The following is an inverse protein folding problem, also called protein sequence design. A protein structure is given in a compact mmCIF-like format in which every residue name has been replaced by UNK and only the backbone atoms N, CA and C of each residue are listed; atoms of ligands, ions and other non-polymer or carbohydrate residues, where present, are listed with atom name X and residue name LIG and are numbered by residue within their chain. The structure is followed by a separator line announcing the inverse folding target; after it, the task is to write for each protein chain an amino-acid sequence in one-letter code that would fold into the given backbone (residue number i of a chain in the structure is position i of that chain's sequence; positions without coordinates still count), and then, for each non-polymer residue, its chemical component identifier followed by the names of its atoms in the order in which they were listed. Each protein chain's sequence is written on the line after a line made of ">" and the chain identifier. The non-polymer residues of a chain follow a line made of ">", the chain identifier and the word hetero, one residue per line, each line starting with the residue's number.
data_IF_694236790186
#
_entry.id   IF_694236790186
#
_cell.length_a   1.000
_cell.length_b   1.000
_cell.length_c   1.000
_cell.angle_alpha   90.00
_cell.angle_beta   90.00
_cell.angle_gamma   90.00
#
_symmetry.space_group_name_H-M   'P 1'
#
loop_
_entity.id
_entity.type
_entity.pdbx_description
1 polymer ?
#
# COMPACT_ATOMS: atom_id res chain seq x y z
N UNK A 1 1.14 -6.99 -42.80
CA UNK A 1 -0.33 -7.44 -41.91
C UNK A 1 0.58 -8.31 -40.50
N UNK A 2 0.25 -9.31 -40.70
CA UNK A 2 0.59 -10.51 -39.55
C UNK A 2 2.26 -9.90 -38.96
N UNK A 3 2.86 -9.50 -39.18
CA UNK A 3 4.34 -9.56 -38.83
C UNK A 3 4.16 -8.44 -37.92
N UNK A 4 3.51 -7.00 -38.61
CA UNK A 4 3.56 -6.00 -37.47
C UNK A 4 2.88 -6.19 -36.19
N UNK A 5 1.86 -6.76 -36.26
CA UNK A 5 0.70 -7.29 -35.31
C UNK A 5 1.58 -8.34 -34.62
N UNK A 6 2.10 -8.91 -34.66
CA UNK A 6 3.41 -9.58 -34.08
C UNK A 6 4.17 -9.15 -33.34
N UNK A 7 5.04 -8.04 -33.52
CA UNK A 7 6.32 -7.19 -33.37
C UNK A 7 5.69 -6.45 -31.77
N UNK A 8 3.83 -5.98 -32.39
CA UNK A 8 3.49 -4.55 -31.59
C UNK A 8 2.56 -5.87 -30.21
N UNK A 9 2.61 -6.97 -30.16
CA UNK A 9 2.60 -7.61 -29.34
C UNK A 9 3.25 -8.23 -28.28
N UNK A 10 4.17 -8.89 -29.16
CA UNK A 10 5.96 -9.16 -27.92
C UNK A 10 5.84 -7.62 -27.62
N UNK A 11 5.97 -6.64 -28.09
CA UNK A 11 6.14 -4.77 -27.32
C UNK A 11 5.25 -4.80 -26.42
N UNK A 12 4.01 -4.96 -26.55
CA UNK A 12 3.04 -4.39 -24.95
C UNK A 12 3.36 -5.30 -24.07
N UNK A 13 3.53 -7.02 -24.60
CA UNK A 13 3.59 -7.84 -23.49
C UNK A 13 5.13 -7.73 -22.99
N UNK A 14 5.97 -7.70 -23.57
CA UNK A 14 7.33 -7.21 -22.67
C UNK A 14 7.13 -6.07 -21.85
N UNK A 15 6.68 -4.96 -22.08
CA UNK A 15 6.37 -3.73 -21.11
C UNK A 15 5.71 -4.19 -20.43
N UNK A 16 4.40 -4.95 -20.65
CA UNK A 16 3.46 -5.19 -19.42
C UNK A 16 4.21 -6.28 -18.42
N UNK A 17 4.88 -7.43 -18.85
CA UNK A 17 5.55 -8.44 -17.61
C UNK A 17 6.85 -7.45 -17.15
N UNK A 18 7.41 -6.39 -17.78
CA UNK A 18 8.30 -5.48 -17.35
C UNK A 18 7.80 -4.62 -16.09
N UNK A 19 6.68 -4.04 -16.44
CA UNK A 19 5.92 -3.26 -15.26
C UNK A 19 5.35 -4.00 -14.34
N UNK A 20 4.75 -5.05 -14.20
CA UNK A 20 4.96 -5.89 -13.55
C UNK A 20 6.10 -6.51 -12.68
N UNK A 21 7.22 -6.93 -13.03
CA UNK A 21 7.99 -6.84 -12.37
C UNK A 21 8.49 -6.12 -11.24
N UNK A 22 8.61 -4.93 -11.98
CA UNK A 22 8.87 -3.64 -10.77
C UNK A 22 7.76 -3.37 -9.92
N UNK A 23 6.27 -3.71 -10.05
CA UNK A 23 5.60 -3.39 -9.24
C UNK A 23 5.49 -4.84 -8.17
N UNK A 24 5.89 -5.59 -8.36
CA UNK A 24 6.16 -6.86 -7.65
C UNK A 24 7.05 -6.89 -7.00
N UNK A 25 8.49 -6.32 -7.29
CA UNK A 25 9.77 -5.35 -6.70
C UNK A 25 9.57 -4.54 -5.30
N UNK A 26 8.62 -3.69 -5.98
CA UNK A 26 7.87 -2.88 -4.89
C UNK A 26 7.24 -2.88 -3.67
N UNK A 27 6.82 -4.39 -3.82
CA UNK A 27 5.66 -4.81 -2.98
C UNK A 27 6.72 -4.81 -1.34
N UNK A 28 6.73 -4.30 -0.23
CA UNK A 28 7.12 -4.84 1.20
C UNK A 28 7.12 -6.24 1.53
N UNK A 29 8.15 -6.24 2.08
CA UNK A 29 8.51 -7.68 2.85
C UNK A 29 8.25 -7.84 4.04
N UNK A 30 8.25 -7.10 4.56
CA UNK A 30 8.20 -6.81 5.94
C UNK A 30 7.36 -5.66 6.69
N UNK A 31 6.27 -5.85 7.39
CA UNK A 31 5.28 -5.34 7.92
C UNK A 31 5.45 -4.76 9.67
N UNK A 32 6.43 -3.79 10.07
CA UNK A 32 6.84 -3.45 11.68
C UNK A 32 5.81 -3.22 12.05
N UNK A 33 5.44 -3.14 13.12
CA UNK A 33 4.60 -1.85 14.04
C UNK A 33 4.95 -0.60 13.89
N UNK A 34 4.14 0.20 13.92
CA UNK A 34 4.52 1.60 14.54
C UNK A 34 5.20 1.81 15.36
N UNK A 35 5.29 1.16 16.29
CA UNK A 35 6.39 1.90 17.80
C UNK A 35 7.70 1.30 17.55
N UNK A 36 7.23 0.45 16.46
CA UNK A 36 9.50 -0.42 16.53
C UNK A 36 10.16 1.56 15.96
N UNK A 37 8.82 1.36 14.32
CA UNK A 37 9.40 2.06 13.21
C UNK A 37 9.40 3.92 14.25
N UNK A 38 8.99 4.28 15.11
CA UNK A 38 8.79 5.54 15.44
C UNK A 38 10.00 5.78 16.37
N UNK A 39 10.50 4.65 16.88
CA UNK A 39 12.20 5.11 17.97
C UNK A 39 12.79 4.53 17.15
N UNK A 40 12.74 4.08 15.38
CA UNK A 40 13.99 4.13 14.88
C UNK A 40 14.53 5.23 14.13
N UNK A 41 15.99 5.77 13.99
CA UNK A 41 16.12 6.98 13.91
C UNK A 41 15.70 7.14 12.04
N UNK A 42 16.21 6.36 11.58
CA UNK A 42 15.62 5.79 10.04
C UNK A 42 15.03 4.83 9.55
N UNK A 43 13.35 5.10 10.32
CA UNK A 43 12.54 4.39 9.48
C UNK A 43 12.34 4.09 8.17
N UNK A 44 12.42 2.18 8.16
CA UNK A 44 12.78 1.81 6.30
C UNK A 44 12.00 0.45 6.44
N UNK A 45 11.28 0.52 5.59
CA UNK A 45 10.99 -0.87 4.97
C UNK A 45 11.19 -1.86 4.08
N UNK A 46 12.32 -3.34 3.88
CA UNK A 46 12.39 -3.80 2.88
C UNK A 46 11.21 -4.29 1.99
N UNK A 47 12.20 -4.09 0.96
CA UNK A 47 11.19 -4.48 -0.48
C UNK A 47 11.45 -5.59 -1.01
N UNK A 48 10.58 -6.14 -2.14
CA UNK A 48 10.83 -7.68 -2.87
C UNK A 48 12.34 -7.29 -3.51
N UNK A 49 12.27 -6.61 -4.03
CA UNK A 49 13.00 -6.00 -4.78
C UNK A 49 14.67 -5.75 -4.20
N UNK A 50 15.33 -5.81 -3.07
CA UNK A 50 16.31 -5.62 -2.11
C UNK A 50 16.46 -3.91 -1.56
N UNK A 51 15.28 -3.12 -2.30
CA UNK A 51 15.63 -2.08 -1.72
C UNK A 51 15.21 -1.45 -0.59
N UNK A 52 15.38 -0.65 0.08
CA UNK A 52 14.35 -0.01 0.89
C UNK A 52 13.51 1.16 1.15
N UNK A 53 12.42 1.16 1.38
CA UNK A 53 11.27 2.17 1.09
C UNK A 53 11.48 3.03 2.54
N UNK A 54 11.79 4.22 2.38
CA UNK A 54 12.22 5.17 3.94
C UNK A 54 10.55 5.58 3.91
N UNK A 55 10.47 5.29 5.38
CA UNK A 55 8.92 5.90 6.06
C UNK A 55 9.64 7.68 6.66
N UNK A 56 8.87 8.46 6.11
CA UNK A 56 9.42 10.17 6.50
C UNK A 56 8.84 10.12 8.10
N UNK A 57 9.41 11.02 8.78
CA UNK A 57 9.11 10.53 10.49
C UNK A 57 7.99 11.54 10.68
N UNK A 58 7.62 12.16 9.83
CA UNK A 58 6.92 13.18 10.15
C UNK A 58 5.15 12.61 9.94
N UNK A 59 4.95 11.46 9.24
CA UNK A 59 3.91 10.74 8.87
C UNK A 59 3.82 10.41 9.97
N UNK A 60 4.86 9.24 10.66
CA UNK A 60 4.90 8.67 11.16
C UNK A 60 4.37 9.19 12.85
N UNK A 61 5.26 10.29 13.50
CA UNK A 61 4.59 11.19 14.15
C UNK A 61 3.34 12.23 14.19
N UNK A 62 2.60 12.04 12.95
CA UNK A 62 1.52 12.63 12.50
C UNK A 62 0.40 11.22 12.97
N UNK A 63 0.40 9.84 12.35
CA UNK A 63 -0.08 8.98 13.06
C UNK A 63 -0.33 8.29 14.43
N UNK A 64 1.17 8.37 14.78
CA UNK A 64 1.19 8.40 16.39
C UNK A 64 0.25 8.83 17.07
N UNK A 65 0.28 10.29 17.02
CA UNK A 65 -1.03 11.49 17.56
C UNK A 65 -2.61 10.95 17.06
N UNK A 66 -2.66 10.52 15.84
CA UNK A 66 -3.97 10.51 15.54
C UNK A 66 -4.91 8.90 16.41
N UNK A 67 -3.51 8.06 16.03
CA UNK A 67 -3.92 6.85 16.62
C UNK A 67 -4.37 7.23 18.53
N UNK A 68 -5.31 6.30 18.96
CA UNK A 68 -5.15 6.03 20.35
C UNK A 68 -4.26 5.03 21.05
N UNK A 69 -3.62 5.53 22.09
CA UNK A 69 -2.51 4.35 22.60
C UNK A 69 -2.29 2.68 22.50
N UNK A 70 -3.49 2.54 22.16
CA UNK A 70 -3.90 1.12 22.46
C UNK A 70 -3.96 0.66 20.96
N UNK A 71 -3.89 0.76 20.12
CA UNK A 71 -3.36 0.72 18.33
C UNK A 71 -2.28 0.90 18.20
N UNK A 72 -1.29 1.64 18.74
CA UNK A 72 0.15 1.86 18.45
C UNK A 72 0.74 0.89 18.37
N UNK A 73 0.48 -0.37 19.12
CA UNK A 73 1.58 -1.56 18.73
C UNK A 73 0.63 -2.67 18.02
N UNK A 74 -0.42 -2.51 17.46
CA UNK A 74 -1.09 -3.53 16.47
C UNK A 74 -1.16 -2.95 15.16
N UNK A 75 -0.31 -1.56 14.87
CA UNK A 75 -0.44 -1.24 13.78
C UNK A 75 0.52 -1.34 13.22
N UNK A 76 0.52 -1.93 12.29
CA UNK A 76 1.84 -2.59 11.28
C UNK A 76 1.34 -1.74 9.81
N UNK A 77 3.17 -1.50 9.23
CA UNK A 77 3.31 -0.37 8.27
C UNK A 77 4.38 -0.78 7.43
N UNK A 78 4.30 -0.48 6.21
CA UNK A 78 3.04 0.51 5.36
C UNK A 78 2.05 -0.20 4.99
N UNK A 79 0.77 0.15 4.55
CA UNK A 79 -0.51 -0.25 4.33
C UNK A 79 0.20 -0.32 3.00
N UNK A 80 -0.15 -1.85 1.94
CA UNK A 80 -0.18 -2.18 0.63
C UNK A 80 -1.57 -1.68 -0.06
N UNK A 81 -1.90 -1.51 -0.53
CA UNK A 81 -3.28 -1.25 -1.52
C UNK A 81 -3.24 -1.47 -2.77
N UNK A 82 -3.62 -2.63 -3.30
CA UNK A 82 -3.70 -3.10 -4.66
C UNK A 82 -4.80 -2.85 -5.53
N UNK A 83 -4.51 -1.58 -6.02
CA UNK A 83 -5.56 -1.31 -7.40
C UNK A 83 -6.23 -2.38 -8.34
N UNK A 84 -7.16 -2.44 -8.27
CA UNK A 84 -8.28 -3.34 -9.29
C UNK A 84 -8.68 -2.40 -9.78
N UNK A 85 -9.33 -2.23 -11.01
CA UNK A 85 -10.59 -1.81 -11.74
C UNK A 85 -11.57 -2.97 -12.13
N UNK A 86 -12.65 -2.76 -11.63
CA UNK A 86 -14.06 -3.49 -11.44
C UNK A 86 -14.96 -2.81 -12.30
N UNK A 87 -15.21 -3.12 -13.68
CA UNK A 87 -15.81 -2.50 -14.36
C UNK A 87 -15.46 -0.87 -14.84
N UNK A 88 -16.08 0.14 -14.14
CA UNK A 88 -15.89 1.18 -14.13
C UNK A 88 -14.85 1.69 -12.70
N UNK A 89 -15.25 0.74 -11.96
CA UNK A 89 -15.17 1.55 -10.41
C UNK A 89 -13.83 0.98 -10.39
N UNK A 90 -12.94 2.24 -9.65
CA UNK A 90 -11.41 2.15 -9.06
C UNK A 90 -11.86 1.58 -7.32
N UNK A 91 -10.93 0.25 -7.47
CA UNK A 91 -11.24 -0.46 -5.42
C UNK A 91 -9.72 -0.54 -5.26
N UNK A 92 -9.50 -0.78 -4.32
CA UNK A 92 -7.96 -0.45 -3.73
C UNK A 92 -8.57 -1.42 -2.77
N UNK A 93 -7.55 -2.65 -2.89
CA UNK A 93 -8.00 -3.34 -1.58
C UNK A 93 -6.68 -4.09 -0.80
N UNK A 94 -7.24 -4.17 0.69
CA UNK A 94 -5.47 -3.84 1.70
C UNK A 94 -5.35 -5.18 1.46
N UNK A 95 -3.92 -5.29 1.18
CA UNK A 95 -3.24 -6.35 0.87
C UNK A 95 -1.37 -6.69 2.00
N UNK A 96 -1.20 -8.01 1.86
CA UNK A 96 -0.09 -7.48 2.97
C UNK A 96 -0.34 -9.15 3.76
N UNK A 97 -0.29 -9.10 5.10
CA UNK A 97 0.10 -10.29 5.64
C UNK A 97 -1.36 -10.21 6.50
N UNK A 98 -2.28 -11.47 6.74
CA UNK A 98 -3.37 -11.56 7.35
C UNK A 98 -3.06 -10.66 8.68
N UNK A 99 -3.43 -9.58 8.16
CA UNK A 99 -3.99 -8.44 9.57
C UNK A 99 -5.33 -8.10 10.07
N UNK A 100 -5.75 -8.45 11.07
CA UNK A 100 -7.29 -8.32 11.75
C UNK A 100 -7.26 -6.84 11.86
N UNK A 101 -6.19 -5.75 12.45
CA UNK A 101 -5.69 -4.68 12.63
C UNK A 101 -5.81 -3.72 11.48
N UNK A 102 -4.54 -3.77 10.73
CA UNK A 102 -4.90 -2.58 9.43
C UNK A 102 -6.19 -2.15 9.16
N UNK A 103 -7.21 -3.43 8.53
CA UNK A 103 -8.89 -2.68 7.96
C UNK A 103 -9.19 -1.60 9.34
N UNK A 104 -9.55 -2.09 10.97
CA UNK A 104 -9.83 -1.74 11.60
C UNK A 104 -9.10 0.25 12.08
N UNK A 105 -7.54 -0.38 11.62
CA UNK A 105 -7.25 0.94 11.60
C UNK A 105 -7.32 2.16 10.61
N UNK A 106 -7.33 1.87 9.59
CA UNK A 106 -7.87 2.61 8.28
C UNK A 106 -9.31 3.02 8.66
N UNK A 107 -10.26 1.89 9.36
CA UNK A 107 -11.91 2.61 9.76
C UNK A 107 -11.46 3.49 10.43
N UNK A 108 -10.43 3.29 11.72
CA UNK A 108 -10.74 4.68 12.81
C UNK A 108 -10.30 5.58 11.84
N UNK A 109 -9.20 5.72 11.32
CA UNK A 109 -8.42 7.32 10.59
C UNK A 109 -9.44 7.33 9.24
N UNK A 110 -10.59 7.16 8.84
CA UNK A 110 -11.14 7.55 7.75
C UNK A 110 -12.76 7.61 8.04
N UNK A 111 -13.05 6.83 9.08
CA UNK A 111 -14.42 7.22 9.25
C UNK A 111 -14.84 7.18 11.80
N UNK A 112 -13.89 7.52 11.66
CA UNK A 112 -13.64 8.01 13.21
C UNK A 112 -13.99 7.05 14.45
N UNK A 113 -13.64 5.24 13.85
CA UNK A 113 -14.58 4.06 14.57
C UNK A 113 -13.94 2.85 14.38
N UNK A 114 -13.31 2.23 15.35
CA UNK A 114 -12.31 1.10 15.37
C UNK A 114 -13.21 -0.10 15.00
N UNK A 115 -14.95 0.08 14.96
CA UNK A 115 -15.61 -0.82 14.90
C UNK A 115 -15.72 -0.82 13.46
N UNK A 116 -15.63 0.08 12.40
CA UNK A 116 -15.94 -0.17 10.83
C UNK A 116 -14.11 -0.67 10.79
N UNK A 117 -14.72 -1.98 9.55
CA UNK A 117 -13.75 -3.03 9.28
C UNK A 117 -13.34 -2.26 7.58
N UNK A 118 -11.74 -1.63 7.27
CA UNK A 118 -12.17 -0.89 5.99
C UNK A 118 -11.13 -2.03 4.94
N UNK A 119 -11.69 -3.08 4.39
CA UNK A 119 -11.10 -3.88 3.64
C UNK A 119 -10.74 -3.47 2.13
N UNK A 120 -11.99 -2.29 1.73
CA UNK A 120 -11.56 -2.12 0.13
C UNK A 120 -11.99 -0.29 0.44
N UNK A 121 -10.98 0.26 -0.39
CA UNK A 121 -11.37 1.88 -0.79
C UNK A 121 -11.44 2.31 -2.06
N UNK A 122 -12.13 3.20 -1.47
CA UNK A 122 -12.53 4.02 -2.93
C UNK A 122 -11.10 4.81 -3.05
N UNK A 123 -11.43 5.45 -4.38
CA UNK A 123 -9.84 7.04 -4.90
C UNK A 123 -9.80 7.66 -3.86
N UNK A 124 -11.73 8.41 -3.29
CA UNK A 124 -10.70 9.45 -2.71
C UNK A 124 -10.61 8.90 -0.86
N UNK A 125 -11.13 7.88 0.04
CA UNK A 125 -10.35 7.32 0.74
C UNK A 125 -9.12 7.14 0.84
N UNK A 126 -8.63 6.68 -0.51
CA UNK A 126 -6.98 6.52 -0.86
C UNK A 126 -6.36 8.04 -1.02
N UNK A 127 -6.77 8.72 -1.59
CA UNK A 127 -6.21 10.05 -1.83
C UNK A 127 -6.55 11.08 -0.22
N UNK A 128 -7.58 10.51 0.34
CA UNK A 128 -6.99 11.10 2.07
C UNK A 128 -6.00 10.33 2.83
N UNK A 129 -5.41 9.22 2.77
CA UNK A 129 -4.48 8.41 2.86
C UNK A 129 -2.95 8.97 2.40
N UNK A 130 -2.89 9.26 1.22
CA UNK A 130 -1.95 9.66 0.21
C UNK A 130 -1.54 11.29 0.97
N UNK A 131 -2.80 11.89 0.93
CA UNK A 131 -2.32 13.50 1.61
C UNK A 131 -2.22 13.48 2.86
N UNK A 132 -2.44 12.48 3.79
CA UNK A 132 -2.37 12.95 5.44
C UNK A 132 -0.71 12.03 5.07
N UNK A 133 -0.47 10.67 4.77
CA UNK A 133 0.30 10.23 5.07
C UNK A 133 1.26 9.34 3.54
N UNK A 134 1.85 9.99 3.38
CA UNK A 134 2.11 10.06 1.60
C UNK A 134 3.92 8.40 1.64
N UNK A 135 3.98 8.65 2.71
CA UNK A 135 5.04 7.37 2.83
C UNK A 135 4.80 5.99 3.80
N UNK A 136 3.16 6.27 4.48
CA UNK A 136 3.43 5.36 4.71
C UNK A 136 2.11 4.24 4.38
N UNK A 137 1.96 4.56 2.90
CA UNK A 137 0.90 3.90 2.36
C UNK A 137 2.01 3.33 0.62
N UNK A 138 1.84 2.50 0.29
CA UNK A 138 2.57 1.72 -0.82
C UNK A 138 0.91 1.20 -1.83
N UNK A 139 0.80 2.03 -2.97
CA UNK A 139 -0.17 1.75 -4.50
C UNK A 139 0.75 0.45 -5.21
N UNK A 140 0.11 -0.65 -5.36
CA UNK A 140 0.60 -1.49 -6.05
C UNK A 140 -0.40 -1.75 -7.37
N UNK A 141 -0.70 -2.50 -8.52
CA UNK A 141 -1.39 -2.39 -9.29
C UNK A 141 -1.02 -3.98 -9.50
N UNK A 142 -2.41 -4.64 -9.72
CA UNK A 142 -2.80 -6.25 -10.31
C UNK A 142 -3.16 -6.35 -11.58
N UNK A 143 -1.92 -6.50 -12.24
CA UNK A 143 -2.26 -6.70 -13.74
C UNK A 143 -2.79 -8.19 -13.93
N UNK A 144 -3.90 -8.51 -14.21
CA UNK A 144 -4.65 -9.48 -14.43
C UNK A 144 -4.76 -9.56 -16.07
N UNK A 145 -3.92 -10.62 -16.61
CA UNK A 145 -3.36 -11.18 -18.23
C UNK A 145 -4.74 -11.87 -18.41
#
# INVERSE_FOLDING_TARGET
>A
MGEQLGRIHRILVTRVYRDKTLLDELRPVEFPALERLYREERPCVRLAGGGCHALRREDLERLWEALPWYLRGFTRLPWLLVYRRVGSVQVYELAGPPDAWAPRVLGFLLRGSVGYRVEKLNYSDVRVLLERYPSLVIVSMRVSL
#
